data_IF_759178257364
#
_entry.id   IF_759178257364
#
_cell.length_a   1.000
_cell.length_b   1.000
_cell.length_c   1.000
_cell.angle_alpha   90.00
_cell.angle_beta   90.00
_cell.angle_gamma   90.00
#
_symmetry.space_group_name_H-M   'P 1'
#
loop_
_entity.id
_entity.type
_entity.pdbx_description
1 polymer ?
#
# COMPACT_ATOMS: atom_id res chain seq x y z
N UNK A 1 -9.29 28.38 50.89
CA UNK A 1 -10.45 28.27 50.00
C UNK A 1 -9.58 28.05 48.41
N UNK A 2 -9.15 26.95 47.96
CA UNK A 2 -8.53 27.53 46.66
C UNK A 2 -9.43 27.22 45.87
N UNK A 3 -9.67 27.98 44.68
CA UNK A 3 -10.07 28.30 43.31
C UNK A 3 -9.40 27.30 42.34
N UNK A 4 -9.94 26.43 42.15
CA UNK A 4 -9.87 25.27 40.79
C UNK A 4 -9.24 25.76 39.58
N UNK A 5 -8.45 25.32 38.88
CA UNK A 5 -8.60 26.10 37.62
C UNK A 5 -10.17 26.31 36.63
N UNK A 6 -10.24 27.20 36.28
CA UNK A 6 -11.57 27.14 35.32
C UNK A 6 -11.50 26.83 34.31
N UNK A 7 -11.47 25.57 33.36
CA UNK A 7 -11.71 25.12 31.94
C UNK A 7 -12.34 26.01 31.19
N UNK A 8 -11.84 27.17 31.04
CA UNK A 8 -12.87 28.37 29.77
C UNK A 8 -12.87 27.06 28.85
N UNK A 9 -14.67 27.71 28.65
CA UNK A 9 -15.04 26.28 27.19
C UNK A 9 -14.34 27.08 25.93
N UNK A 10 -13.62 26.17 25.44
CA UNK A 10 -13.24 26.66 23.55
C UNK A 10 -14.16 26.55 22.93
N UNK A 11 -15.51 26.23 23.36
CA UNK A 11 -16.75 26.66 22.20
C UNK A 11 -17.06 27.88 22.25
N UNK A 12 -17.21 28.53 20.79
CA UNK A 12 -17.33 29.83 20.65
C UNK A 12 -19.01 30.07 21.03
N UNK A 13 -19.36 31.18 21.77
CA UNK A 13 -19.92 31.73 22.18
C UNK A 13 -21.15 32.19 21.32
N UNK A 14 -20.82 32.35 20.17
CA UNK A 14 -22.34 32.13 18.94
C UNK A 14 -22.65 31.07 18.33
N UNK A 15 -23.87 30.97 18.10
CA UNK A 15 -24.83 30.33 16.97
C UNK A 15 -24.09 29.79 15.92
N UNK A 16 -24.03 30.92 15.43
CA UNK A 16 -23.12 30.85 13.91
C UNK A 16 -21.87 30.07 14.17
N UNK A 17 -20.96 30.60 15.15
CA UNK A 17 -19.57 29.83 15.24
C UNK A 17 -19.51 28.32 15.79
N UNK A 18 -20.70 27.85 16.14
CA UNK A 18 -20.93 26.68 16.38
C UNK A 18 -21.11 25.76 15.27
N UNK A 19 -22.29 26.55 14.11
CA UNK A 19 -22.41 25.80 13.18
C UNK A 19 -20.95 26.02 12.29
N UNK A 20 -20.32 26.83 11.91
CA UNK A 20 -19.05 26.65 11.30
C UNK A 20 -18.06 25.32 11.58
N UNK A 21 -18.08 25.88 12.92
CA UNK A 21 -16.96 24.73 13.73
C UNK A 21 -17.74 23.67 13.38
N UNK A 22 -18.91 22.90 13.30
CA UNK A 22 -19.75 21.69 13.21
C UNK A 22 -19.39 20.98 11.81
N UNK A 23 -19.73 22.49 10.79
CA UNK A 23 -19.52 21.90 9.39
C UNK A 23 -18.21 21.65 8.76
N UNK A 24 -16.99 22.15 9.87
CA UNK A 24 -16.04 22.24 9.65
C UNK A 24 -15.30 20.61 10.21
N UNK A 25 -15.86 20.30 11.34
CA UNK A 25 -15.47 19.35 11.75
C UNK A 25 -15.97 18.09 10.94
N UNK A 26 -17.54 17.75 10.96
CA UNK A 26 -17.72 17.12 9.80
C UNK A 26 -16.90 16.91 8.69
N UNK A 27 -16.93 17.93 7.58
CA UNK A 27 -15.98 17.92 6.57
C UNK A 27 -14.66 16.94 6.58
N UNK A 28 -13.92 17.64 7.92
CA UNK A 28 -12.62 17.00 8.03
C UNK A 28 -12.84 15.64 8.22
N UNK A 29 -13.81 15.37 9.55
CA UNK A 29 -13.67 14.10 9.74
C UNK A 29 -14.40 13.04 8.17
N UNK A 30 -14.87 13.54 7.54
CA UNK A 30 -15.65 12.63 6.35
C UNK A 30 -14.13 13.01 5.23
N UNK A 31 -13.50 13.56 5.08
CA UNK A 31 -11.97 13.66 4.33
C UNK A 31 -11.20 12.46 4.76
N UNK A 32 -11.00 12.67 6.09
CA UNK A 32 -10.11 11.61 7.09
C UNK A 32 -10.69 10.47 6.91
N UNK A 33 -11.62 9.91 6.73
CA UNK A 33 -12.75 8.69 6.60
C UNK A 33 -12.20 8.07 4.81
N UNK A 34 -12.35 8.72 3.63
CA UNK A 34 -12.47 9.34 2.73
C UNK A 34 -10.53 8.84 2.47
N UNK A 35 -9.87 9.15 3.18
CA UNK A 35 -8.12 9.11 3.12
C UNK A 35 -8.11 7.82 3.37
N UNK A 36 -8.74 7.46 5.20
CA UNK A 36 -8.35 6.09 5.68
C UNK A 36 -8.71 4.95 4.52
N UNK A 37 -10.04 4.97 4.23
CA UNK A 37 -10.36 3.86 2.95
C UNK A 37 -9.55 3.72 1.89
N UNK A 38 -8.92 4.84 1.16
CA UNK A 38 -8.28 4.89 -0.33
C UNK A 38 -7.08 3.96 0.65
N UNK A 39 -6.47 4.52 1.13
CA UNK A 39 -4.95 3.79 2.03
C UNK A 39 -5.10 2.49 2.03
N UNK A 40 -6.69 2.17 2.92
CA UNK A 40 -6.67 0.77 3.04
C UNK A 40 -6.91 0.02 1.59
N UNK A 41 -7.56 0.49 1.06
CA UNK A 41 -7.91 -0.37 -0.64
C UNK A 41 -6.40 0.02 -1.74
N UNK A 42 -5.75 1.20 -1.50
CA UNK A 42 -4.56 1.05 -2.41
C UNK A 42 -3.47 -0.19 -2.66
N UNK A 43 -3.26 -0.87 -1.41
CA UNK A 43 -2.59 -1.91 -1.00
C UNK A 43 -3.18 -3.75 -1.90
N UNK A 44 -4.71 -3.57 -1.97
CA UNK A 44 -5.52 -4.37 -2.60
C UNK A 44 -5.60 -4.25 -4.07
N UNK A 45 -5.38 -3.11 -4.37
CA UNK A 45 -5.63 -2.81 -5.94
C UNK A 45 -4.24 -3.35 -6.77
N UNK A 46 -3.07 -2.34 -6.16
CA UNK A 46 -1.67 -2.96 -6.39
C UNK A 46 -1.40 -4.57 -6.36
N UNK A 47 -1.71 -4.65 -5.28
CA UNK A 47 -1.56 -6.30 -5.05
C UNK A 47 -2.13 -7.51 -6.20
N UNK A 48 -3.64 -6.97 -6.77
CA UNK A 48 -4.09 -7.97 -7.79
C UNK A 48 -3.18 -7.54 -9.20
N UNK A 49 -2.96 -6.22 -9.12
CA UNK A 49 -2.25 -5.72 -10.75
C UNK A 49 -0.79 -6.57 -10.98
N UNK A 50 -0.13 -6.68 -9.62
CA UNK A 50 1.24 -7.09 -9.35
C UNK A 50 1.14 -8.28 -9.33
N UNK A 51 0.37 -8.96 -8.81
CA UNK A 51 -0.03 -10.65 -8.66
C UNK A 51 -0.60 -11.34 -10.02
N UNK A 52 -0.98 -10.18 -10.85
CA UNK A 52 -1.52 -10.71 -12.26
C UNK A 52 -0.56 -10.52 -13.11
N UNK A 53 0.45 -9.19 -13.06
CA UNK A 53 1.64 -9.31 -13.62
C UNK A 53 2.74 -10.19 -13.97
N UNK A 54 3.02 -10.73 -12.48
CA UNK A 54 3.86 -11.73 -11.84
C UNK A 54 3.89 -12.87 -12.52
N UNK A 55 2.38 -13.43 -12.52
CA UNK A 55 1.17 -14.53 -13.18
C UNK A 55 1.95 -14.23 -14.25
N UNK A 56 1.10 -13.55 -15.45
CA UNK A 56 1.60 -13.12 -16.59
C UNK A 56 3.00 -13.54 -17.25
N UNK A 57 4.12 -12.97 -16.82
CA UNK A 57 5.72 -13.26 -16.64
C UNK A 57 6.12 -14.61 -16.68
N UNK A 58 5.63 -15.12 -15.28
CA UNK A 58 6.16 -17.01 -14.88
C UNK A 58 5.76 -17.51 -16.18
N UNK A 59 3.99 -17.33 -16.40
CA UNK A 59 3.66 -18.27 -17.46
C UNK A 59 4.20 -18.13 -18.84
N UNK A 60 4.57 -16.33 -19.20
CA UNK A 60 5.53 -16.23 -20.52
C UNK A 60 6.82 -16.87 -20.24
N UNK A 61 7.55 -17.07 -18.97
CA UNK A 61 8.88 -17.82 -18.95
C UNK A 61 8.99 -19.15 -19.16
N UNK A 62 7.65 -19.45 -18.52
CA UNK A 62 7.69 -21.51 -18.84
C UNK A 62 7.17 -21.65 -20.26
N UNK A 63 6.45 -20.76 -20.56
CA UNK A 63 6.39 -21.12 -22.24
C UNK A 63 7.23 -20.77 -23.55
N UNK A 64 8.27 -19.46 -23.03
CA UNK A 64 9.35 -19.28 -24.00
C UNK A 64 10.31 -20.28 -24.07
N UNK A 65 10.75 -20.53 -25.15
CA UNK A 65 12.25 -21.17 -25.65
C UNK A 65 13.21 -20.31 -24.91
N UNK A 66 14.63 -21.58 -24.51
CA UNK A 66 15.53 -20.95 -24.03
C UNK A 66 16.52 -19.93 -24.18
N UNK A 67 16.45 -19.56 -25.18
CA UNK A 67 16.77 -17.98 -25.88
C UNK A 67 15.97 -17.43 -25.46
N UNK A 68 14.85 -16.86 -25.83
CA UNK A 68 13.87 -15.98 -25.10
C UNK A 68 13.73 -15.74 -23.77
N UNK A 69 13.82 -16.81 -22.92
CA UNK A 69 13.56 -17.00 -21.67
C UNK A 69 15.20 -16.21 -21.37
N UNK A 70 16.32 -16.41 -21.50
CA UNK A 70 17.97 -15.18 -21.23
C UNK A 70 16.96 -13.92 -21.83
N UNK A 71 16.29 -13.38 -22.73
CA UNK A 71 16.23 -12.30 -23.09
C UNK A 71 14.94 -11.90 -21.86
N UNK A 72 14.27 -12.34 -21.15
CA UNK A 72 13.43 -12.00 -20.41
C UNK A 72 14.14 -12.07 -19.20
N UNK A 73 14.52 -12.79 -18.78
CA UNK A 73 16.11 -12.96 -17.40
C UNK A 73 16.59 -11.52 -17.25
N UNK A 74 17.41 -11.18 -18.50
CA UNK A 74 17.69 -9.67 -18.34
C UNK A 74 17.10 -9.12 -18.69
N UNK A 75 15.55 -8.49 -19.23
CA UNK A 75 15.12 -7.37 -19.19
C UNK A 75 14.16 -7.34 -18.01
N UNK A 76 13.69 -8.41 -17.38
CA UNK A 76 12.80 -8.28 -16.30
C UNK A 76 13.73 -8.67 -14.45
N UNK A 77 15.24 -8.84 -15.09
CA UNK A 77 15.43 -9.65 -13.67
C UNK A 77 14.95 -10.41 -12.50
N UNK A 78 14.12 -11.40 -13.55
CA UNK A 78 14.08 -12.94 -13.18
C UNK A 78 14.91 -13.75 -13.48
N UNK A 79 15.19 -14.35 -11.95
CA UNK A 79 16.39 -15.42 -11.95
C UNK A 79 16.29 -16.41 -11.64
N UNK A 80 16.81 -17.54 -12.50
CA UNK A 80 16.44 -19.43 -11.85
C UNK A 80 17.49 -19.44 -10.83
N UNK A 81 16.65 -20.34 -10.14
CA UNK A 81 17.29 -20.63 -8.76
C UNK A 81 17.10 -22.00 -8.08
N UNK A 82 17.97 -22.58 -7.35
CA UNK A 82 18.20 -24.35 -7.09
C UNK A 82 17.49 -23.78 -5.47
N UNK A 83 16.03 -24.58 -5.22
CA UNK A 83 15.82 -24.75 -3.84
C UNK A 83 17.10 -24.87 -2.55
N UNK A 84 18.05 -24.84 -2.60
CA UNK A 84 18.76 -24.62 -1.48
C UNK A 84 19.31 -23.20 -1.27
N UNK A 85 18.68 -22.06 -1.88
CA UNK A 85 18.76 -20.54 -2.14
C UNK A 85 17.55 -19.80 -1.87
N UNK A 86 16.66 -20.59 -1.73
CA UNK A 86 15.44 -19.92 -1.48
C UNK A 86 15.28 -19.91 0.01
N UNK A 87 15.05 -18.96 0.29
CA UNK A 87 14.50 -18.31 2.02
C UNK A 87 13.76 -19.20 2.63
N UNK A 88 14.67 -19.62 3.96
CA UNK A 88 13.86 -20.50 4.08
C UNK A 88 12.53 -19.77 5.81
N UNK A 89 12.26 -18.95 5.52
CA UNK A 89 11.63 -18.64 6.67
C UNK A 89 9.96 -17.37 5.68
N UNK A 90 9.15 -18.06 6.60
CA UNK A 90 7.67 -17.42 5.98
C UNK A 90 8.01 -15.43 6.58
N UNK A 91 7.90 -14.83 5.85
CA UNK A 91 8.03 -13.49 5.85
C UNK A 91 6.56 -12.97 6.30
N UNK A 92 6.10 -12.66 7.46
CA UNK A 92 4.93 -12.39 7.69
C UNK A 92 4.71 -10.50 7.25
N UNK A 93 4.45 -10.67 5.75
CA UNK A 93 3.76 -9.42 5.33
C UNK A 93 1.97 -9.47 5.51
N UNK A 94 1.95 -8.27 5.98
CA UNK A 94 0.27 -8.42 6.05
C UNK A 94 -0.39 -8.75 4.91
N UNK A 95 -0.16 -8.81 3.97
CA UNK A 95 -1.59 -8.84 2.38
C UNK A 95 -0.42 -10.42 1.55
N UNK A 96 0.69 -10.72 2.36
CA UNK A 96 1.71 -11.54 1.74
C UNK A 96 0.09 -12.79 1.96
N UNK A 97 -0.58 -13.08 2.20
CA UNK A 97 -1.58 -14.19 2.12
C UNK A 97 -2.93 -13.68 0.90
N UNK A 98 -3.19 -12.85 0.59
CA UNK A 98 -3.62 -12.77 -0.42
C UNK A 98 -3.06 -13.06 -1.90
N UNK A 99 -1.82 -11.82 -1.97
CA UNK A 99 -1.15 -12.16 -2.90
C UNK A 99 -0.52 -13.53 -3.26
N UNK A 100 -0.52 -14.00 -2.71
CA UNK A 100 0.00 -15.76 -2.36
C UNK A 100 -1.06 -16.20 -2.96
N UNK A 101 -2.31 -16.24 -2.11
CA UNK A 101 -3.93 -16.98 -2.70
C UNK A 101 -3.84 -16.42 -4.42
N UNK A 102 -3.67 -15.44 -4.56
CA UNK A 102 -4.19 -15.02 -6.07
C UNK A 102 -2.99 -15.42 -6.94
N UNK A 103 -1.83 -15.58 -6.90
CA UNK A 103 -0.59 -16.30 -7.52
C UNK A 103 -1.22 -17.36 -7.54
N UNK A 104 -1.67 -18.51 -6.69
CA UNK A 104 -1.93 -19.70 -6.57
C UNK A 104 -3.35 -20.04 -7.70
N UNK A 105 -4.11 -18.83 -7.64
CA UNK A 105 -5.32 -19.39 -8.66
C UNK A 105 -5.19 -18.96 -10.05
N UNK A 106 -4.49 -18.30 -10.02
CA UNK A 106 -3.67 -18.13 -11.72
C UNK A 106 -2.74 -18.84 -12.68
N UNK A 107 -1.39 -19.01 -11.31
CA UNK A 107 -0.55 -20.22 -11.67
C UNK A 107 -1.23 -21.56 -11.58
N UNK A 108 -2.17 -22.11 -10.55
CA UNK A 108 -2.55 -23.54 -10.32
C UNK A 108 -2.07 -24.03 -8.85
N UNK A 109 -3.08 -24.63 -8.30
CA UNK A 109 -3.27 -25.16 -6.54
C UNK A 109 -1.83 -25.31 -6.31
N UNK A 110 -0.64 -26.14 -6.67
CA UNK A 110 -0.04 -26.58 -7.07
C UNK A 110 1.56 -25.80 -6.50
N UNK A 111 0.97 -24.60 -7.21
CA UNK A 111 2.24 -23.49 -7.18
C UNK A 111 2.53 -23.30 -5.56
N UNK A 112 3.87 -22.90 -5.30
CA UNK A 112 4.07 -23.19 -4.31
C UNK A 112 5.10 -21.49 -4.07
N UNK A 113 4.65 -20.35 -3.73
CA UNK A 113 4.99 -19.23 -3.49
C UNK A 113 5.69 -18.72 -2.25
N UNK A 114 6.74 -17.89 -2.41
CA UNK A 114 7.39 -17.72 -1.70
C UNK A 114 7.91 -16.16 -1.10
N UNK A 115 7.58 -15.15 -0.39
CA UNK A 115 7.67 -13.69 -1.04
C UNK A 115 8.58 -13.29 0.39
N UNK A 116 10.12 -12.58 -0.31
CA UNK A 116 11.05 -12.25 0.27
C UNK A 116 11.15 -10.36 0.50
N UNK A 117 10.83 -10.22 1.90
CA UNK A 117 10.82 -8.60 1.63
C UNK A 117 11.97 -7.95 2.42
N UNK A 118 13.14 -8.53 2.88
CA UNK A 118 13.86 -7.82 3.74
C UNK A 118 15.54 -8.20 2.11
N UNK A 119 16.17 -6.82 2.69
CA UNK A 119 17.28 -6.67 1.95
C UNK A 119 17.05 -6.78 0.08
N UNK A 120 16.63 -7.24 -0.58
CA UNK A 120 16.20 -7.41 -1.84
C UNK A 120 14.55 -7.92 -2.16
N UNK A 121 13.68 -7.29 -1.77
CA UNK A 121 12.50 -7.43 -2.42
C UNK A 121 12.12 -8.80 -3.64
N UNK A 122 11.92 -9.84 -3.07
CA UNK A 122 11.31 -10.79 -4.05
C UNK A 122 10.29 -11.93 -3.69
N UNK A 123 9.86 -12.08 -4.94
CA UNK A 123 8.73 -13.40 -4.74
C UNK A 123 9.59 -14.48 -5.77
N UNK A 124 9.44 -15.89 -4.97
CA UNK A 124 9.97 -17.06 -5.26
C UNK A 124 8.39 -18.34 -5.64
N UNK A 125 8.98 -18.53 -6.83
CA UNK A 125 7.58 -19.17 -7.21
C UNK A 125 7.98 -20.65 -7.72
N UNK A 126 7.61 -21.74 -7.62
CA UNK A 126 7.66 -23.06 -7.78
C UNK A 126 6.52 -23.81 -8.05
N UNK A 127 6.77 -24.17 -9.67
CA UNK A 127 5.61 -25.39 -10.13
C UNK A 127 5.96 -26.66 -10.64
N UNK A 128 5.62 -27.77 -10.07
CA UNK A 128 6.41 -28.73 -9.65
C UNK A 128 6.17 -29.00 -11.22
N UNK A 129 5.43 -29.18 -12.36
CA UNK A 129 4.75 -29.17 -13.64
C UNK A 129 5.88 -29.31 -14.35
N UNK A 130 6.68 -28.11 -14.20
CA UNK A 130 7.72 -27.41 -15.15
C UNK A 130 9.42 -27.64 -14.75
N UNK A 131 9.47 -28.31 -13.85
CA UNK A 131 10.62 -29.12 -13.05
C UNK A 131 10.52 -28.51 -12.03
N UNK A 132 12.44 -28.65 -11.06
CA UNK A 132 12.56 -29.30 -10.05
C UNK A 132 13.54 -27.24 -9.76
N UNK A 133 12.86 -26.30 -10.11
CA UNK A 133 13.65 -25.01 -9.68
C UNK A 133 12.73 -23.97 -9.52
N UNK A 134 13.11 -23.16 -8.96
CA UNK A 134 12.28 -21.74 -8.49
C UNK A 134 12.86 -20.84 -9.21
N UNK A 135 11.50 -19.88 -9.56
CA UNK A 135 12.22 -18.61 -10.23
C UNK A 135 11.78 -17.31 -9.13
N UNK A 136 12.87 -16.71 -9.14
CA UNK A 136 13.17 -15.38 -8.29
C UNK A 136 12.57 -14.36 -9.40
N UNK A 137 11.66 -13.56 -8.75
CA UNK A 137 10.72 -12.31 -9.75
C UNK A 137 11.10 -11.22 -8.75
N UNK A 138 11.82 -10.57 -9.16
CA UNK A 138 12.22 -8.98 -8.17
C UNK A 138 11.09 -8.24 -7.92
N UNK A 139 10.63 -8.26 -6.30
CA UNK A 139 9.49 -7.14 -6.52
C UNK A 139 10.51 -5.55 -6.67
N UNK A 140 9.72 -5.23 -7.66
CA UNK A 140 10.16 -3.25 -7.42
C UNK A 140 9.32 -2.38 -6.76
N UNK A 141 9.62 -2.86 -5.17
CA UNK A 141 9.28 -1.65 -4.39
C UNK A 141 9.41 -0.24 -4.37
N UNK A 142 8.14 -0.11 -5.12
CA UNK A 142 7.86 1.60 -5.51
C UNK A 142 8.18 2.60 -4.28
N UNK A 143 9.50 3.11 -4.62
CA UNK A 143 10.15 4.09 -3.43
C UNK A 143 9.41 5.11 -2.73
N UNK A 144 8.07 5.19 -3.80
CA UNK A 144 7.08 6.43 -3.58
C UNK A 144 5.80 5.60 -2.60
N UNK A 145 6.04 4.92 -1.31
CA UNK A 145 4.80 4.23 -0.48
C UNK A 145 5.25 5.45 0.68
N UNK A 146 6.59 5.81 0.97
CA UNK A 146 6.63 6.71 2.07
C UNK A 146 6.27 8.36 1.63
N UNK A 147 6.68 8.90 0.52
CA UNK A 147 6.65 10.06 -0.02
C UNK A 147 5.57 9.91 -0.42
N UNK A 148 4.17 9.04 -0.74
CA UNK A 148 2.85 9.89 -1.24
C UNK A 148 2.36 9.32 0.04
N UNK A 149 2.44 9.10 0.79
CA UNK A 149 1.75 9.26 2.73
C UNK A 149 2.30 10.71 2.85
N UNK A 150 3.10 11.36 2.57
CA UNK A 150 3.55 12.42 3.28
C UNK A 150 3.45 13.37 2.42
N UNK A 151 3.17 13.36 0.97
CA UNK A 151 2.40 14.02 0.09
C UNK A 151 0.73 14.34 0.73
N UNK A 152 0.30 13.45 0.91
CA UNK A 152 -1.00 13.54 1.60
C UNK A 152 -1.37 14.11 2.44
N UNK A 153 -0.86 13.66 3.38
CA UNK A 153 -0.82 14.32 4.85
C UNK A 153 -0.51 15.74 4.58
N UNK A 154 0.64 16.33 3.90
CA UNK A 154 1.01 17.79 4.02
C UNK A 154 -0.31 18.39 3.05
N UNK A 155 -1.16 17.63 2.10
CA UNK A 155 -2.41 18.67 1.48
C UNK A 155 -3.25 18.35 2.66
N UNK A 156 -3.83 17.36 3.05
CA UNK A 156 -4.37 17.50 4.61
C UNK A 156 -4.10 18.70 5.69
N UNK A 157 -2.75 18.70 5.90
CA UNK A 157 -2.28 20.05 7.10
C UNK A 157 -2.87 21.27 6.31
N UNK A 158 -2.27 21.45 5.62
CA UNK A 158 -2.55 22.63 4.02
C UNK A 158 -4.31 23.10 4.14
N UNK A 159 -4.96 22.40 3.87
CA UNK A 159 -6.44 22.47 3.58
C UNK A 159 -6.86 22.44 5.20
N UNK A 160 -6.52 21.72 6.12
CA UNK A 160 -7.05 22.23 7.85
C UNK A 160 -6.53 23.69 7.78
N UNK A 161 -5.18 24.35 7.86
CA UNK A 161 -4.73 25.19 7.94
C UNK A 161 -5.46 26.61 7.21
N UNK A 162 -5.89 26.57 6.03
CA UNK A 162 -6.75 27.11 5.06
C UNK A 162 -7.91 27.29 5.98
N UNK A 163 -8.57 26.23 6.31
CA UNK A 163 -9.85 26.02 6.30
C UNK A 163 -10.24 26.91 7.72
N UNK A 164 -9.12 26.39 8.70
CA UNK A 164 -8.89 27.32 9.95
C UNK A 164 -8.87 29.06 9.70
N UNK A 165 -8.03 28.93 8.82
CA UNK A 165 -8.03 30.73 8.65
C UNK A 165 -8.77 31.06 8.02
N UNK A 166 -9.65 30.65 6.81
CA UNK A 166 -10.71 31.45 6.59
C UNK A 166 -12.01 31.34 8.13
N UNK A 167 -12.43 30.60 8.45
CA UNK A 167 -13.39 30.70 10.09
C UNK A 167 -12.79 31.87 10.54
N UNK A 168 -10.83 31.62 11.08
CA UNK A 168 -10.88 33.04 11.73
C UNK A 168 -11.25 34.33 10.95
N UNK A 169 -11.40 34.44 9.90
CA UNK A 169 -11.23 35.81 8.82
C UNK A 169 -12.54 36.41 8.80
N UNK A 170 -13.67 34.89 8.33
CA UNK A 170 -14.83 35.28 8.95
C UNK A 170 -15.91 35.88 10.27
N UNK A 171 -15.03 35.14 11.08
CA UNK A 171 -15.43 35.67 12.26
C UNK A 171 -14.81 36.66 12.88
N UNK A 172 -13.57 37.51 12.49
CA UNK A 172 -13.63 38.63 13.10
C UNK A 172 -13.99 39.47 11.73
N UNK A 173 -14.68 39.35 10.83
CA UNK A 173 -15.51 40.35 9.85
C UNK A 173 -16.73 40.58 10.51
N UNK A 174 -17.06 40.03 12.11
CA UNK A 174 -18.44 40.02 12.40
C UNK A 174 -18.81 40.64 13.51
#
# INVERSE_FOLDING_TARGET
MKGGPGWHPLLPRSFFARTILLVLLVTLFSKMLTLIYLLSNEDLLVDRQYSHGTAMLVRAYWASSPDTRRDIEEMTGVQVTVPEQVPQGEVHWPYSGIFTHQLRDELGDQTQVRVQTQSHPAVWIHQPAYGDYWLKVPLYAHPLRGQRVWMVVTWLVLIGMLSTAAAWLLVRQL
#
